data_IF_237585844835
#
_entry.id   IF_237585844835
#
_cell.length_a   1.000
_cell.length_b   1.000
_cell.length_c   1.000
_cell.angle_alpha   90.00
_cell.angle_beta   90.00
_cell.angle_gamma   90.00
#
_symmetry.space_group_name_H-M   'P 1'
#
loop_
_entity.id
_entity.type
_entity.pdbx_description
1 polymer ?
#
# COMPACT_ATOMS: atom_id res chain seq x y z
N UNK A 1 -27.13 1.84 11.81
CA UNK A 1 -25.80 1.70 11.23
C UNK A 1 -24.54 1.34 12.30
N UNK A 2 -25.17 1.50 13.21
CA UNK A 2 -24.66 1.44 14.49
C UNK A 2 -24.28 -0.21 15.68
N UNK A 3 -25.25 -0.78 15.29
CA UNK A 3 -25.63 -1.93 15.50
C UNK A 3 -25.09 -3.57 14.75
N UNK A 4 -24.49 -3.37 14.36
CA UNK A 4 -23.43 -4.58 13.58
C UNK A 4 -22.17 -4.78 13.44
N UNK A 5 -21.55 -3.22 13.77
CA UNK A 5 -20.03 -3.34 14.66
C UNK A 5 -20.19 -3.55 15.57
N UNK A 6 -20.64 -4.32 16.51
CA UNK A 6 -20.70 -5.10 17.27
C UNK A 6 -21.11 -6.94 17.89
N UNK A 7 -20.82 -7.22 15.96
CA UNK A 7 -20.96 -8.21 15.91
C UNK A 7 -19.78 -9.46 15.77
N UNK A 8 -18.70 -8.49 15.55
CA UNK A 8 -17.30 -8.83 14.68
C UNK A 8 -16.81 -9.92 15.97
N UNK A 9 -17.43 -9.86 17.03
CA UNK A 9 -16.44 -11.18 17.65
C UNK A 9 -16.45 -12.51 17.39
N UNK A 10 -16.90 -12.91 16.94
CA UNK A 10 -17.46 -14.23 16.73
C UNK A 10 -16.47 -14.43 15.23
N UNK A 11 -16.56 -13.82 13.91
CA UNK A 11 -15.32 -14.21 13.05
C UNK A 11 -14.45 -13.60 13.44
N UNK A 12 -13.82 -12.87 14.05
CA UNK A 12 -12.33 -12.71 14.35
C UNK A 12 -11.85 -13.59 15.87
N UNK A 13 -12.99 -14.17 16.89
CA UNK A 13 -12.70 -15.74 17.22
C UNK A 13 -12.38 -16.66 16.87
N UNK A 14 -12.88 -16.88 15.22
CA UNK A 14 -12.81 -18.00 14.47
C UNK A 14 -11.48 -17.74 13.76
N UNK A 15 -11.41 -16.96 13.18
CA UNK A 15 -10.39 -16.15 12.95
C UNK A 15 -8.93 -16.66 13.46
N UNK A 16 -8.95 -16.02 14.64
CA UNK A 16 -7.79 -16.33 15.59
C UNK A 16 -7.85 -17.95 15.98
N UNK A 17 -8.56 -19.51 16.25
CA UNK A 17 -8.53 -20.37 15.76
C UNK A 17 -7.45 -21.06 14.66
N UNK A 18 -8.27 -20.65 13.94
CA UNK A 18 -7.13 -20.93 11.97
C UNK A 18 -6.26 -20.14 12.56
N UNK A 19 -5.43 -19.13 12.56
CA UNK A 19 -4.32 -18.50 12.97
C UNK A 19 -3.95 -19.14 13.82
N UNK A 20 -4.19 -19.31 14.84
CA UNK A 20 -3.41 -20.00 15.98
C UNK A 20 -2.77 -21.27 14.79
N UNK A 21 -3.39 -22.14 15.03
CA UNK A 21 -3.16 -23.85 13.43
C UNK A 21 -2.34 -23.27 13.28
N UNK A 22 -2.18 -22.08 11.80
CA UNK A 22 -1.36 -21.49 11.01
C UNK A 22 0.49 -21.51 11.48
N UNK A 23 -0.02 -20.66 12.58
CA UNK A 23 1.63 -20.04 13.25
C UNK A 23 2.29 -21.54 13.94
N UNK A 24 1.38 -22.69 14.34
CA UNK A 24 2.01 -24.10 14.66
C UNK A 24 2.41 -24.50 13.34
N UNK A 25 1.99 -24.68 12.12
CA UNK A 25 2.24 -25.04 11.45
C UNK A 25 4.09 -24.24 10.74
N UNK A 26 3.79 -22.52 11.02
CA UNK A 26 4.78 -22.08 10.52
C UNK A 26 6.37 -22.46 11.23
N UNK A 27 6.16 -22.52 12.64
CA UNK A 27 7.22 -23.34 13.76
C UNK A 27 7.63 -24.58 13.09
N UNK A 28 6.57 -25.49 12.24
CA UNK A 28 7.00 -26.63 11.98
C UNK A 28 7.89 -26.44 10.70
N UNK A 29 7.90 -25.21 9.84
CA UNK A 29 8.51 -25.12 8.54
C UNK A 29 9.89 -24.27 9.37
N UNK A 30 9.96 -23.45 10.10
CA UNK A 30 11.39 -23.24 10.40
C UNK A 30 11.83 -23.72 11.23
N UNK A 31 11.22 -24.58 12.00
CA UNK A 31 12.36 -25.69 13.03
C UNK A 31 12.86 -26.88 11.78
N UNK A 32 12.14 -27.28 10.54
CA UNK A 32 12.35 -27.96 9.43
C UNK A 32 13.55 -27.89 8.43
N UNK A 33 13.48 -26.12 8.43
CA UNK A 33 14.55 -25.42 7.81
C UNK A 33 16.46 -25.53 8.65
N UNK A 34 15.81 -25.26 9.80
CA UNK A 34 17.42 -24.83 10.61
C UNK A 34 17.93 -26.05 11.25
N UNK A 35 17.00 -27.43 11.07
CA UNK A 35 17.29 -28.68 11.75
C UNK A 35 17.76 -30.24 10.51
N UNK A 36 17.88 -29.60 8.92
CA UNK A 36 18.15 -30.57 7.96
C UNK A 36 16.95 -31.60 8.00
N UNK A 37 15.81 -31.12 9.00
CA UNK A 37 14.65 -32.94 8.76
C UNK A 37 14.29 -33.28 7.30
N UNK A 38 14.60 -34.57 7.48
CA UNK A 38 14.06 -35.32 6.17
C UNK A 38 13.29 -34.75 5.57
N UNK A 39 13.36 -34.86 3.97
CA UNK A 39 12.60 -34.13 3.16
C UNK A 39 11.54 -34.86 2.89
N UNK A 40 10.85 -35.98 3.27
CA UNK A 40 9.71 -36.64 3.33
C UNK A 40 8.84 -35.96 4.13
N UNK A 41 9.40 -35.95 5.44
CA UNK A 41 8.62 -35.24 6.49
C UNK A 41 8.21 -33.81 6.15
N UNK A 42 9.01 -33.15 5.67
CA UNK A 42 8.78 -31.51 5.31
C UNK A 42 7.91 -31.48 4.43
N UNK A 43 7.75 -32.38 3.18
CA UNK A 43 6.61 -32.35 2.41
C UNK A 43 5.17 -33.00 2.83
N UNK A 44 5.55 -33.83 3.81
CA UNK A 44 4.22 -34.20 4.87
C UNK A 44 3.37 -33.18 5.43
N UNK A 45 4.55 -32.41 5.83
CA UNK A 45 3.94 -31.63 6.71
C UNK A 45 3.65 -30.46 6.02
N UNK A 46 3.85 -30.08 4.71
CA UNK A 46 3.04 -29.21 4.06
C UNK A 46 1.94 -29.78 2.86
N UNK A 47 2.23 -30.73 2.94
CA UNK A 47 0.64 -31.61 2.64
C UNK A 47 -0.76 -31.57 3.40
N UNK A 48 -0.07 -31.88 4.62
CA UNK A 48 -1.20 -31.31 5.47
C UNK A 48 -1.42 -30.09 6.03
N UNK A 49 -0.67 -29.21 6.03
CA UNK A 49 -0.81 -27.65 5.66
C UNK A 49 -1.64 -27.26 4.46
N UNK A 50 -1.35 -27.47 3.19
CA UNK A 50 -2.34 -27.57 2.48
C UNK A 50 -3.65 -28.20 2.19
N UNK A 51 -3.75 -29.16 2.73
CA UNK A 51 -5.29 -29.71 3.09
C UNK A 51 -6.22 -28.76 4.04
N UNK A 52 -5.54 -28.42 5.25
CA UNK A 52 -6.10 -27.37 6.23
C UNK A 52 -6.37 -25.90 5.89
N UNK A 53 -5.90 -25.35 4.59
CA UNK A 53 -6.20 -24.23 4.16
C UNK A 53 -6.98 -24.37 3.19
N UNK A 54 -7.51 -25.56 2.53
CA UNK A 54 -8.17 -25.77 1.37
C UNK A 54 -9.94 -26.17 2.36
N UNK A 55 -9.69 -26.84 3.54
CA UNK A 55 -10.99 -26.91 4.19
C UNK A 55 -11.18 -25.83 4.73
N UNK A 56 -10.21 -24.93 5.34
CA UNK A 56 -10.41 -23.33 5.87
C UNK A 56 -11.11 -22.26 5.06
N UNK A 57 -10.65 -22.38 3.58
CA UNK A 57 -11.28 -21.77 2.46
C UNK A 57 -12.32 -22.04 2.07
N UNK A 58 -12.88 -23.42 2.35
CA UNK A 58 -14.06 -23.62 1.72
C UNK A 58 -15.30 -23.70 2.88
N UNK A 59 -14.98 -23.37 4.34
CA UNK A 59 -15.53 -23.07 5.52
C UNK A 59 -15.91 -22.06 5.73
N UNK A 60 -15.21 -20.57 5.18
CA UNK A 60 -15.46 -19.14 5.20
C UNK A 60 -16.49 -19.09 3.55
N UNK A 61 -15.66 -19.65 3.09
CA UNK A 61 -17.20 -19.45 1.77
C UNK A 61 -18.37 -19.95 1.47
N UNK A 62 -18.40 -21.13 2.44
CA UNK A 62 -19.94 -21.77 3.08
C UNK A 62 -20.49 -20.79 3.92
N UNK A 63 -19.88 -20.43 5.09
CA UNK A 63 -20.03 -19.37 5.98
C UNK A 63 -21.24 -17.82 5.22
N UNK A 64 -19.76 -17.91 4.37
CA UNK A 64 -20.23 -16.13 3.31
C UNK A 64 -22.09 -16.67 2.63
N UNK A 65 -21.68 -17.90 1.78
CA UNK A 65 -22.96 -18.13 0.87
C UNK A 65 -24.03 -18.06 2.21
N UNK A 66 -24.42 -18.82 3.25
CA UNK A 66 -25.26 -19.22 4.93
C UNK A 66 -25.42 -17.21 4.97
N UNK A 67 -24.52 -17.07 5.29
CA UNK A 67 -24.96 -15.14 5.75
C UNK A 67 -25.56 -14.71 4.99
N UNK A 68 -25.30 -15.11 3.75
CA UNK A 68 -26.06 -14.25 2.31
C UNK A 68 -27.49 -14.52 1.97
N UNK A 69 -27.61 -15.93 2.17
CA UNK A 69 -29.08 -16.47 2.02
C UNK A 69 -30.02 -16.49 3.23
N UNK A 70 -29.20 -16.67 4.25
CA UNK A 70 -30.01 -16.38 5.87
C UNK A 70 -30.50 -14.92 5.70
N UNK A 71 -29.72 -13.99 5.40
CA UNK A 71 -30.41 -12.58 5.43
C UNK A 71 -30.96 -11.99 4.29
N UNK A 72 -31.14 -12.85 3.31
CA UNK A 72 -32.17 -12.63 1.74
C UNK A 72 -31.36 -11.06 1.17
N UNK A 73 -30.63 -10.90 1.28
CA UNK A 73 -29.53 -9.53 0.84
C UNK A 73 -29.93 -9.37 -0.68
N UNK A 74 -30.08 -8.38 -1.09
CA UNK A 74 -29.71 -8.40 -2.38
C UNK A 74 -28.84 -8.36 -2.50
N UNK A 75 -28.24 -8.37 -4.19
CA UNK A 75 -26.31 -8.69 -4.60
C UNK A 75 -26.29 -7.26 -4.68
N UNK A 76 -25.24 -6.51 -3.71
CA UNK A 76 -25.31 -5.11 -4.02
C UNK A 76 -24.99 -4.49 -2.07
N UNK A 77 -25.77 -4.77 -1.35
CA UNK A 77 -26.52 -3.79 -0.28
C UNK A 77 -26.13 -4.26 0.63
N UNK A 78 -25.30 -4.12 1.81
CA UNK A 78 -24.08 -4.19 2.75
C UNK A 78 -23.36 -5.27 3.05
N UNK A 79 -22.45 -5.79 3.84
CA UNK A 79 -21.50 -4.43 4.83
C UNK A 79 -20.96 -5.65 5.30
N UNK A 80 -20.87 -6.58 5.57
CA UNK A 80 -20.25 -8.30 6.87
C UNK A 80 -19.89 -8.86 6.34
N UNK A 81 -19.23 -8.34 5.47
CA UNK A 81 -17.95 -9.31 4.37
C UNK A 81 -16.41 -8.69 4.10
N UNK A 82 -16.19 -7.66 5.30
CA UNK A 82 -14.78 -7.60 5.15
C UNK A 82 -14.11 -7.96 5.57
N UNK A 83 -14.32 -9.19 7.00
CA UNK A 83 -12.88 -10.05 7.78
C UNK A 83 -13.59 -10.99 7.13
N UNK A 84 -14.34 -11.41 6.41
CA UNK A 84 -14.25 -12.99 5.98
C UNK A 84 -13.61 -12.66 4.21
N UNK A 85 -13.44 -11.69 4.12
CA UNK A 85 -12.74 -11.21 2.55
C UNK A 85 -11.77 -11.77 2.91
N UNK A 86 -11.11 -10.91 4.19
CA UNK A 86 -10.11 -10.87 4.40
C UNK A 86 -9.23 -12.04 4.71
N UNK A 87 -10.12 -12.61 5.44
CA UNK A 87 -9.90 -13.64 6.12
C UNK A 87 -9.98 -14.49 4.96
N UNK A 88 -10.29 -15.11 3.74
CA UNK A 88 -10.33 -15.52 2.41
C UNK A 88 -9.11 -15.16 1.72
N UNK A 89 -8.70 -13.89 1.71
CA UNK A 89 -7.34 -13.37 1.08
C UNK A 89 -6.53 -14.11 2.24
N UNK A 90 -6.45 -13.90 3.28
CA UNK A 90 -5.40 -14.50 3.99
C UNK A 90 -4.98 -16.35 4.06
N UNK A 91 -6.14 -17.25 3.73
CA UNK A 91 -5.99 -18.23 3.54
C UNK A 91 -4.97 -18.13 2.34
N UNK A 92 -5.67 -17.80 1.17
CA UNK A 92 -5.30 -18.10 -0.36
C UNK A 92 -3.75 -17.24 -0.03
N UNK A 93 -3.30 -16.13 0.21
CA UNK A 93 -1.70 -15.69 0.32
C UNK A 93 -0.90 -17.16 1.10
N UNK A 94 -1.06 -17.81 2.38
CA UNK A 94 -0.37 -18.86 2.72
C UNK A 94 -0.63 -19.87 1.80
N UNK A 95 -1.77 -20.14 1.50
CA UNK A 95 -1.23 -21.25 0.09
C UNK A 95 -0.57 -20.65 -0.82
N UNK A 96 -0.39 -19.25 -1.17
CA UNK A 96 0.80 -19.24 -2.15
C UNK A 96 2.18 -19.43 -1.61
N UNK A 97 2.62 -18.27 -0.46
CA UNK A 97 3.34 -18.80 0.65
C UNK A 97 4.49 -19.85 0.76
N UNK A 98 3.79 -21.02 1.33
CA UNK A 98 3.71 -22.87 1.77
C UNK A 98 3.22 -23.69 0.62
N UNK A 99 3.29 -22.89 -0.55
CA UNK A 99 2.24 -24.43 -1.89
C UNK A 99 3.37 -24.01 -2.94
N UNK A 100 3.39 -24.54 -3.94
CA UNK A 100 4.20 -24.78 -5.03
C UNK A 100 4.34 -23.39 -5.36
N UNK A 101 5.80 -23.54 -5.50
CA UNK A 101 6.33 -21.49 -6.14
C UNK A 101 6.09 -21.32 -7.59
N UNK A 102 5.30 -22.76 -8.48
CA UNK A 102 5.40 -22.18 -9.88
C UNK A 102 3.55 -21.39 -9.61
N UNK A 103 3.07 -22.35 -8.87
CA UNK A 103 1.52 -21.34 -8.54
C UNK A 103 1.50 -19.62 -7.68
N UNK A 104 2.60 -19.62 -7.03
CA UNK A 104 2.67 -18.65 -5.97
C UNK A 104 1.74 -17.35 -6.37
N UNK A 105 2.57 -16.77 -7.71
CA UNK A 105 2.26 -15.78 -8.20
C UNK A 105 0.23 -15.86 -8.69
N UNK A 106 -0.33 -16.80 -8.80
CA UNK A 106 -1.54 -17.23 -9.23
C UNK A 106 -2.58 -17.21 -7.83
N UNK A 107 -2.08 -17.38 -6.66
CA UNK A 107 -2.63 -17.44 -5.11
C UNK A 107 -2.52 -16.42 -4.64
N UNK A 108 -1.37 -15.16 -4.84
CA UNK A 108 -1.21 -13.69 -4.78
C UNK A 108 -1.92 -13.37 -5.65
N UNK A 109 -2.35 -13.25 -6.79
CA UNK A 109 -3.41 -12.36 -7.77
C UNK A 109 -4.57 -12.93 -6.95
N UNK A 110 -4.86 -14.26 -6.56
CA UNK A 110 -6.21 -14.26 -6.00
C UNK A 110 -6.13 -13.61 -4.77
N UNK A 111 -5.15 -13.67 -3.53
CA UNK A 111 -5.46 -13.16 -2.64
C UNK A 111 -6.03 -11.48 -2.66
N UNK A 112 -4.79 -11.15 -3.44
CA UNK A 112 -5.35 -9.31 -3.79
C UNK A 112 -6.46 -9.22 -4.32
N UNK A 113 -7.59 -9.79 -5.08
CA UNK A 113 -8.73 -9.37 -5.05
C UNK A 113 -9.42 -9.87 -4.28
N UNK A 114 -9.59 -10.55 -3.25
CA UNK A 114 -10.12 -10.77 -1.48
C UNK A 114 -10.05 -9.39 -1.05
N UNK A 115 -8.87 -9.02 -0.95
CA UNK A 115 -8.33 -8.02 -0.16
C UNK A 115 -8.44 -6.53 -0.66
N UNK A 116 -8.48 -6.30 -2.02
CA UNK A 116 -9.64 -5.47 -2.79
C UNK A 116 -11.05 -5.38 -2.48
N UNK A 117 -11.68 -6.83 -2.77
CA UNK A 117 -13.09 -6.29 -1.92
C UNK A 117 -13.28 -5.94 -0.51
N UNK A 118 -12.36 -6.55 0.65
CA UNK A 118 -12.73 -6.21 1.83
C UNK A 118 -12.04 -4.65 1.92
N UNK A 119 -11.61 -3.73 1.09
CA UNK A 119 -11.00 -2.95 1.16
C UNK A 119 -12.24 -1.88 0.68
N UNK A 120 -13.27 -2.40 -0.43
CA UNK A 120 -14.17 -1.78 -0.65
C UNK A 120 -15.33 -1.90 0.28
N UNK A 121 -15.37 -2.69 1.20
CA UNK A 121 -16.69 -2.83 1.95
C UNK A 121 -16.07 -2.35 3.33
N UNK A 122 -15.22 -1.94 3.79
CA UNK A 122 -14.87 -1.28 4.90
C UNK A 122 -13.57 -0.89 3.97
N UNK A 123 -13.57 0.81 3.65
CA UNK A 123 -12.96 1.46 3.48
C UNK A 123 -11.95 2.05 5.02
N UNK A 124 -12.91 2.11 6.09
CA UNK A 124 -12.27 2.62 7.08
C UNK A 124 -11.16 2.32 8.02
N UNK A 125 -10.87 0.55 7.25
CA UNK A 125 -10.06 -0.55 7.81
C UNK A 125 -8.78 -0.61 7.12
N UNK A 126 -8.06 -0.28 7.98
CA UNK A 126 -6.08 -0.16 7.39
C UNK A 126 -5.99 -1.98 6.85
N UNK A 127 -6.47 -2.79 7.48
CA UNK A 127 -5.87 -4.24 7.31
C UNK A 127 -5.40 -4.72 6.03
N UNK A 128 -6.56 -4.57 5.20
CA UNK A 128 -6.44 -4.74 3.33
C UNK A 128 -5.56 -4.05 2.92
N UNK A 129 -5.89 -3.04 3.64
CA UNK A 129 -4.24 -2.13 2.97
C UNK A 129 -2.93 -2.73 3.27
N UNK A 130 -2.87 -3.33 4.31
CA UNK A 130 -1.51 -3.58 4.76
C UNK A 130 -1.25 -4.98 4.39
N UNK A 131 -2.34 -6.21 3.88
CA UNK A 131 -1.68 -7.11 3.45
C UNK A 131 -1.97 -6.91 1.77
N UNK A 132 -2.46 -5.91 1.13
CA UNK A 132 -2.16 -5.94 -0.35
C UNK A 132 -0.84 -5.13 -0.17
N UNK A 133 -0.10 -4.67 0.55
CA UNK A 133 1.65 -4.31 0.90
C UNK A 133 2.57 -5.27 0.80
N UNK A 134 1.77 -6.60 1.77
CA UNK A 134 2.78 -7.24 1.64
C UNK A 134 2.74 -7.99 0.25
N UNK A 135 1.63 -8.83 -0.12
CA UNK A 135 1.70 -9.47 -1.39
C UNK A 135 2.42 -8.60 -2.63
N UNK A 136 2.23 -6.67 -2.39
CA UNK A 136 2.97 -6.38 -3.53
C UNK A 136 4.76 -6.41 -2.91
N UNK A 137 4.82 -6.27 -2.01
CA UNK A 137 6.79 -6.77 -1.16
C UNK A 137 7.36 -7.94 -1.93
N UNK A 138 6.19 -9.25 -2.25
CA UNK A 138 6.70 -10.69 -2.69
C UNK A 138 6.41 -10.39 -4.07
N UNK A 139 6.31 -9.96 -5.13
CA UNK A 139 6.11 -9.72 -6.03
C UNK A 139 7.69 -8.47 -6.37
N UNK A 140 8.04 -7.67 -5.12
CA UNK A 140 9.21 -6.36 -5.86
C UNK A 140 8.54 -5.29 -6.50
N UNK A 141 7.25 -5.01 -5.91
CA UNK A 141 6.65 -3.95 -6.49
C UNK A 141 6.59 -3.01 -5.36
N UNK A 142 8.14 -2.38 -5.11
CA UNK A 142 8.28 -1.44 -3.87
C UNK A 142 6.90 -0.30 -3.53
N UNK A 143 6.85 0.41 -4.72
CA UNK A 143 6.07 1.57 -5.46
C UNK A 143 4.88 1.57 -4.42
N UNK A 144 3.82 0.28 -5.29
CA UNK A 144 2.62 -0.16 -4.33
C UNK A 144 3.13 -0.46 -2.98
N UNK A 145 4.18 -1.25 -2.59
CA UNK A 145 4.12 -1.90 -1.04
C UNK A 145 3.85 -0.41 -0.33
N UNK A 146 4.98 0.50 -0.76
CA UNK A 146 5.30 1.37 0.34
C UNK A 146 3.88 2.42 0.23
N UNK A 147 2.78 2.68 -0.93
CA UNK A 147 1.92 3.84 -0.92
C UNK A 147 0.48 2.26 -0.36
N UNK A 148 0.69 1.84 -0.18
CA UNK A 148 -0.33 0.22 0.09
C UNK A 148 -0.01 0.31 2.08
N UNK A 149 1.13 0.75 2.46
CA UNK A 149 1.33 0.70 3.53
C UNK A 149 0.81 2.15 4.46
N UNK A 150 1.00 2.98 3.70
CA UNK A 150 0.91 4.76 3.70
C UNK A 150 -1.11 4.27 3.95
N UNK A 151 -1.34 3.76 2.78
CA UNK A 151 -3.03 3.55 2.99
C UNK A 151 -3.16 2.98 4.28
N UNK A 152 -3.13 2.13 4.75
CA UNK A 152 -3.25 1.08 6.07
C UNK A 152 -3.00 1.90 6.96
N UNK A 153 -2.12 3.11 7.04
CA UNK A 153 -1.90 4.29 7.97
C UNK A 153 -2.90 5.41 8.09
N UNK A 154 -3.40 5.77 7.03
CA UNK A 154 -4.22 7.42 6.54
C UNK A 154 -5.71 6.88 6.22
N UNK A 155 -6.44 6.00 7.02
CA UNK A 155 -8.03 5.42 7.03
C UNK A 155 -8.27 5.79 8.84
N UNK A 156 -9.26 6.08 9.04
CA UNK A 156 -9.98 5.98 10.68
C UNK A 156 -9.73 4.51 11.78
N UNK A 157 -9.36 3.49 10.73
CA UNK A 157 -8.88 2.34 11.83
C UNK A 157 -7.76 2.23 10.84
N UNK A 158 -6.53 2.72 11.36
CA UNK A 158 -5.05 2.48 11.16
C UNK A 158 -5.04 1.03 11.53
N UNK A 159 -4.22 0.28 10.74
CA UNK A 159 -3.39 -0.93 11.15
C UNK A 159 -1.93 -0.77 11.30
N UNK A 160 -1.99 -0.27 12.92
CA UNK A 160 -0.65 -0.10 13.32
C UNK A 160 0.88 -1.16 12.91
N UNK A 161 0.54 -2.37 12.56
CA UNK A 161 1.62 -2.96 11.70
C UNK A 161 2.65 -2.86 10.73
N UNK A 162 1.78 -1.73 9.95
CA UNK A 162 2.15 -1.13 9.18
C UNK A 162 3.23 -0.13 9.03
N UNK A 163 3.26 0.51 10.00
CA UNK A 163 4.43 1.58 10.54
C UNK A 163 5.92 0.83 10.55
N UNK A 164 6.27 -0.53 11.51
CA UNK A 164 6.90 -1.20 11.38
C UNK A 164 7.51 -1.59 10.12
N UNK A 165 6.46 -2.53 9.16
CA UNK A 165 6.90 -2.80 8.02
C UNK A 165 7.29 -1.58 7.28
N UNK A 166 6.90 -0.25 7.05
CA UNK A 166 7.24 0.46 6.40
C UNK A 166 8.81 1.07 6.77
N UNK A 167 9.35 1.06 8.04
CA UNK A 167 10.45 1.18 8.37
C UNK A 167 11.50 0.12 8.13
N UNK A 168 11.10 -1.28 8.29
CA UNK A 168 11.88 -2.25 7.44
C UNK A 168 12.03 -2.25 6.06
N UNK A 169 11.03 -1.48 5.12
CA UNK A 169 11.27 -1.90 3.35
C UNK A 169 12.03 -0.44 3.62
N UNK A 170 12.09 0.73 4.16
CA UNK A 170 13.13 1.82 3.94
C UNK A 170 14.30 0.97 4.20
N UNK A 171 14.71 0.82 5.64
CA UNK A 171 15.96 0.10 5.97
C UNK A 171 16.23 -0.41 4.90
N UNK A 172 15.94 -1.65 4.12
CA UNK A 172 15.97 -2.34 3.47
C UNK A 172 16.52 -1.71 2.04
N UNK A 173 15.51 -1.09 1.35
CA UNK A 173 16.08 -0.02 0.38
C UNK A 173 17.27 0.71 0.60
N UNK A 174 17.43 1.16 2.13
CA UNK A 174 18.62 2.34 2.15
C UNK A 174 20.02 1.48 2.01
N UNK A 175 20.07 0.05 2.33
CA UNK A 175 21.00 -0.74 2.24
C UNK A 175 21.41 -1.65 1.22
N UNK A 176 20.34 -1.44 -0.24
CA UNK A 176 20.22 -1.91 -1.04
C UNK A 176 20.91 -0.55 -2.02
N UNK A 177 20.69 0.66 -1.43
CA UNK A 177 21.01 1.31 -2.53
C UNK A 177 22.00 2.29 -2.00
N UNK A 178 22.85 2.15 -0.87
CA UNK A 178 23.90 2.80 -0.53
C UNK A 178 24.98 3.19 -0.94
N UNK A 179 24.89 2.90 -2.25
CA UNK A 179 26.42 3.07 -3.44
C UNK A 179 25.70 3.89 -4.49
N UNK A 180 24.39 4.29 -4.65
CA UNK A 180 24.06 5.12 -5.79
C UNK A 180 23.15 6.27 -5.33
N UNK A 181 23.01 6.69 -4.46
CA UNK A 181 22.37 7.62 -4.30
C UNK A 181 23.62 9.05 -3.73
N UNK A 182 24.77 8.72 -3.66
CA UNK A 182 26.14 9.57 -3.81
C UNK A 182 26.21 9.90 -5.05
N UNK A 183 25.61 9.74 -6.05
CA UNK A 183 26.60 10.24 -7.23
C UNK A 183 25.47 11.31 -8.32
N UNK A 184 24.29 10.77 -7.87
CA UNK A 184 23.33 11.45 -9.40
C UNK A 184 21.92 12.68 -8.65
N UNK A 185 21.68 12.98 -9.50
CA UNK A 185 21.12 14.65 -9.52
C UNK A 185 19.65 14.11 -10.12
N UNK A 186 18.81 13.48 -9.04
CA UNK A 186 17.54 12.81 -8.90
C UNK A 186 16.23 13.89 -10.06
N UNK A 187 16.34 15.07 -10.05
CA UNK A 187 16.18 16.47 -10.77
C UNK A 187 15.86 15.51 -12.39
N UNK A 188 17.36 15.45 -12.62
CA UNK A 188 17.94 15.50 -14.03
C UNK A 188 17.08 14.02 -14.28
N UNK A 189 17.67 12.80 -13.90
CA UNK A 189 16.48 11.25 -14.34
C UNK A 189 15.01 11.64 -14.29
N UNK A 190 14.90 12.60 -13.24
CA UNK A 190 12.82 12.36 -13.33
C UNK A 190 12.81 13.29 -14.85
N UNK A 191 13.35 14.24 -15.31
CA UNK A 191 12.76 15.13 -16.15
C UNK A 191 13.13 14.35 -17.46
N UNK A 192 14.35 13.43 -17.56
CA UNK A 192 14.74 12.33 -18.80
C UNK A 192 13.17 11.30 -18.73
N UNK A 193 13.19 10.89 -17.73
CA UNK A 193 11.85 9.56 -17.25
C UNK A 193 10.48 10.38 -17.78
N UNK A 194 10.31 12.00 -17.69
CA UNK A 194 9.43 12.28 -18.23
C UNK A 194 9.09 12.94 -19.78
N UNK A 195 10.21 13.20 -19.79
CA UNK A 195 10.66 14.12 -21.54
C UNK A 195 10.05 12.89 -22.28
N UNK A 196 9.32 13.02 -23.30
CA UNK A 196 8.81 12.28 -24.53
C UNK A 196 8.30 12.51 -26.11
N UNK A 197 9.26 13.67 -26.24
CA UNK A 197 8.55 14.35 -27.49
C UNK A 197 7.54 14.95 -27.53
N UNK A 198 6.70 15.29 -28.76
CA UNK A 198 4.94 15.57 -28.37
C UNK A 198 4.01 14.94 -28.09
N UNK A 199 4.35 13.55 -27.92
CA UNK A 199 3.83 12.80 -28.13
C UNK A 199 3.63 12.13 -26.33
N UNK A 200 3.20 11.20 -25.47
CA UNK A 200 2.81 10.92 -24.42
C UNK A 200 3.86 9.30 -24.70
N UNK A 201 4.87 9.47 -24.17
CA UNK A 201 5.37 7.99 -23.78
C UNK A 201 5.62 7.23 -22.37
N UNK A 202 5.28 6.21 -22.28
CA UNK A 202 5.04 5.56 -20.98
C UNK A 202 6.34 4.86 -20.44
N UNK A 203 6.43 5.57 -19.46
CA UNK A 203 7.94 5.21 -18.44
C UNK A 203 7.80 4.63 -17.90
N UNK A 204 6.49 4.21 -16.56
CA UNK A 204 6.11 3.61 -15.75
C UNK A 204 5.12 2.45 -16.20
N UNK A 205 6.15 1.16 -15.82
CA UNK A 205 5.13 -0.22 -16.17
C UNK A 205 4.52 -0.46 -17.42
N UNK A 206 3.93 -1.34 -18.10
CA UNK A 206 3.80 -1.86 -19.58
C UNK A 206 2.89 -0.93 -20.31
N UNK A 207 1.44 -0.16 -19.74
CA UNK A 207 0.82 0.32 -20.19
C UNK A 207 0.11 1.10 -19.65
N UNK A 208 -0.70 2.26 -20.40
CA UNK A 208 -0.88 3.53 -19.70
C UNK A 208 -1.56 3.70 -18.50
N UNK A 209 -2.32 2.95 -18.26
CA UNK A 209 -3.30 2.35 -17.29
C UNK A 209 -2.19 2.59 -15.79
N UNK A 210 -1.30 1.38 -15.97
CA UNK A 210 0.00 1.08 -14.76
C UNK A 210 0.49 2.10 -14.43
N UNK A 211 0.90 2.85 -15.63
CA UNK A 211 2.03 4.44 -15.94
C UNK A 211 0.76 5.21 -14.94
N UNK A 212 -0.65 5.46 -15.12
CA UNK A 212 -0.75 6.46 -14.56
C UNK A 212 -0.96 6.21 -13.31
N UNK A 213 -1.56 5.11 -12.60
CA UNK A 213 -1.76 4.52 -11.58
C UNK A 213 -0.37 4.70 -10.71
N UNK A 214 0.59 4.20 -11.54
CA UNK A 214 2.27 4.04 -10.33
C UNK A 214 2.68 5.75 -10.08
N UNK A 215 2.01 6.86 -10.99
CA UNK A 215 2.43 8.47 -10.88
C UNK A 215 1.47 8.93 -9.97
N UNK A 216 0.01 8.11 -9.77
CA UNK A 216 -0.73 8.61 -8.24
C UNK A 216 -0.51 7.89 -7.44
N UNK A 217 0.06 7.01 -7.23
CA UNK A 217 0.47 6.35 -6.00
C UNK A 217 1.90 7.28 -5.54
N UNK A 218 2.82 7.71 -6.79
CA UNK A 218 3.81 8.31 -6.18
C UNK A 218 3.68 9.62 -5.16
N UNK A 219 2.79 10.35 -6.13
CA UNK A 219 2.01 11.56 -5.68
C UNK A 219 1.35 11.47 -3.89
N UNK A 220 0.69 10.70 -3.84
CA UNK A 220 0.00 10.09 -2.64
C UNK A 220 1.21 9.68 -1.45
N UNK A 221 2.11 9.02 -1.96
CA UNK A 221 3.54 9.30 -1.10
C UNK A 221 4.10 10.65 -0.48
N UNK A 222 4.08 11.23 -1.50
CA UNK A 222 4.53 12.69 -1.17
C UNK A 222 3.54 13.42 -0.16
N UNK A 223 1.84 13.42 -0.81
CA UNK A 223 1.03 13.51 0.25
C UNK A 223 1.50 13.49 1.74
N UNK A 224 1.66 12.21 1.41
CA UNK A 224 1.68 11.15 3.01
C UNK A 224 2.93 11.71 3.95
N UNK A 225 3.85 11.26 2.98
CA UNK A 225 5.27 12.25 3.48
C UNK A 225 5.12 13.24 4.54
N UNK A 226 4.32 14.52 3.94
CA UNK A 226 4.17 16.24 4.51
C UNK A 226 3.10 15.74 5.29
N UNK A 227 2.06 14.88 5.53
CA UNK A 227 1.13 15.05 6.39
C UNK A 227 1.85 14.45 7.71
N UNK A 228 2.81 13.29 7.28
CA UNK A 228 3.06 12.37 8.67
C UNK A 228 4.48 13.53 9.70
N UNK A 229 5.38 14.37 8.71
CA UNK A 229 6.32 15.03 8.65
C UNK A 229 5.73 16.71 9.50
N UNK A 230 4.22 16.63 9.15
CA UNK A 230 3.33 17.93 9.94
C UNK A 230 2.82 17.35 11.33
N UNK A 231 2.60 16.23 11.36
CA UNK A 231 1.95 15.67 12.72
C UNK A 231 3.26 16.07 14.24
N UNK A 232 2.64 16.96 14.45
CA UNK A 232 3.03 17.48 15.98
C UNK A 232 2.61 15.91 17.08
N UNK A 233 3.87 15.93 17.73
CA UNK A 233 3.86 14.97 18.44
C UNK A 233 3.79 15.63 20.36
N UNK A 234 2.66 15.47 21.39
CA UNK A 234 2.99 15.90 22.56
C UNK A 234 4.24 15.31 23.02
N UNK A 235 5.36 16.37 23.94
CA UNK A 235 6.79 16.55 24.67
C UNK A 235 7.52 16.07 23.51
N UNK A 236 7.60 16.66 22.10
CA UNK A 236 9.27 16.98 21.30
C UNK A 236 10.44 17.86 22.27
N UNK A 237 11.80 16.73 22.02
CA UNK A 237 12.89 17.46 22.33
C UNK A 237 13.01 19.18 21.18
N UNK A 238 13.31 20.24 21.15
CA UNK A 238 14.08 21.02 20.85
C UNK A 238 14.63 20.43 19.15
N UNK A 239 15.52 19.39 19.26
CA UNK A 239 16.12 18.77 17.99
C UNK A 239 15.54 17.91 17.13
N UNK A 240 14.41 17.74 17.95
CA UNK A 240 13.51 16.88 17.06
C UNK A 240 12.62 17.74 16.49
N UNK A 241 12.23 18.88 16.62
CA UNK A 241 11.27 19.92 16.07
C UNK A 241 11.88 20.09 15.01
N UNK A 242 13.41 20.91 15.46
CA UNK A 242 14.12 21.28 14.22
C UNK A 242 14.06 20.48 13.06
N UNK A 243 14.33 19.14 13.01
CA UNK A 243 14.84 18.47 12.32
C UNK A 243 13.25 17.66 11.65
N UNK A 244 12.17 18.01 12.51
CA UNK A 244 10.86 17.97 11.48
C UNK A 244 10.72 18.90 10.77
N UNK A 245 11.00 20.42 11.23
CA UNK A 245 10.78 21.57 10.53
C UNK A 245 11.68 21.10 8.82
N UNK A 246 12.79 21.06 8.87
CA UNK A 246 13.56 20.49 8.10
C UNK A 246 13.15 19.31 6.60
N UNK A 247 12.56 18.12 7.82
CA UNK A 247 11.84 17.28 6.57
C UNK A 247 11.19 17.94 6.47
N UNK A 248 10.30 18.49 6.81
CA UNK A 248 8.90 19.03 6.58
C UNK A 248 8.40 20.29 5.01
N UNK A 249 9.87 20.68 5.21
CA UNK A 249 10.62 21.40 4.40
C UNK A 249 10.79 20.94 2.64
N UNK A 250 11.47 19.79 3.01
CA UNK A 250 12.08 18.86 1.63
C UNK A 250 10.87 18.40 1.36
N UNK A 251 10.25 17.81 2.28
CA UNK A 251 8.75 16.84 1.80
C UNK A 251 8.12 17.87 0.87
N UNK A 252 7.47 19.19 1.26
CA UNK A 252 6.59 20.07 0.62
C UNK A 252 7.80 20.60 -0.73
N UNK A 253 8.93 20.72 -0.73
CA UNK A 253 9.80 20.93 -1.68
C UNK A 253 10.19 19.99 -3.21
N UNK A 254 10.10 19.24 -2.71
CA UNK A 254 10.13 16.91 -3.39
C UNK A 254 8.45 17.72 -3.88
N UNK A 255 7.27 17.47 -2.84
CA UNK A 255 6.08 17.48 -3.76
C UNK A 255 5.77 18.24 -4.85
N UNK A 256 5.96 19.78 -4.51
CA UNK A 256 5.56 20.52 -5.63
C UNK A 256 6.69 20.73 -6.58
N UNK A 257 7.87 20.29 -6.74
CA UNK A 257 8.79 20.16 -7.83
C UNK A 257 7.95 18.92 -8.60
N UNK A 258 8.14 17.84 -7.99
CA UNK A 258 7.49 16.59 -8.33
C UNK A 258 6.07 16.68 -9.53
N UNK A 259 5.36 17.13 -8.29
CA UNK A 259 3.87 18.00 -9.40
C UNK A 259 3.86 18.67 -10.94
N UNK A 260 5.39 19.69 -10.30
CA UNK A 260 5.37 20.67 -11.00
C UNK A 260 5.66 20.40 -12.03
N UNK A 261 6.75 19.04 -12.64
CA UNK A 261 7.25 18.75 -13.43
C UNK A 261 6.01 18.02 -14.13
N UNK A 262 5.45 17.16 -13.53
CA UNK A 262 3.98 16.53 -14.64
C UNK A 262 3.32 17.65 -14.82
N UNK A 263 2.91 18.44 -14.51
CA UNK A 263 2.23 19.48 -15.20
C UNK A 263 2.82 20.54 -16.19
N UNK A 264 3.85 20.68 -16.20
CA UNK A 264 5.13 21.11 -17.17
C UNK A 264 5.09 20.29 -18.27
N UNK A 265 5.03 18.99 -18.36
CA UNK A 265 4.93 17.88 -19.21
C UNK A 265 3.15 17.88 -19.28
N UNK A 266 2.51 18.16 -19.06
CA UNK A 266 1.39 17.50 -19.34
C UNK A 266 0.99 18.79 -21.06
N UNK A 267 1.80 20.67 -20.16
CA UNK A 267 1.25 21.60 -21.27
C UNK A 267 2.71 21.58 -22.20
N UNK A 268 3.62 20.39 -22.40
CA UNK A 268 4.05 20.07 -23.92
C UNK A 268 3.61 19.22 -24.79
N UNK A 269 2.48 18.63 -24.23
CA UNK A 269 1.78 17.97 -25.23
C UNK A 269 0.98 18.58 -26.07
N UNK A 270 0.54 17.92 -27.29
CA UNK A 270 -0.45 18.41 -28.44
C UNK A 270 -2.29 18.51 -27.87
N UNK A 271 -2.19 17.36 -26.88
CA UNK A 271 -3.54 17.44 -26.21
C UNK A 271 -3.50 17.00 -25.05
N UNK A 272 -3.63 18.30 -23.73
CA UNK A 272 -3.32 18.50 -22.19
C UNK A 272 -4.52 16.90 -21.70
N UNK A 273 -5.64 17.00 -22.39
CA UNK A 273 -6.39 15.54 -21.94
C UNK A 273 -6.45 14.67 -22.00
N UNK A 274 -5.51 14.17 -22.78
CA UNK A 274 -4.77 12.75 -22.94
C UNK A 274 -3.55 12.41 -22.42
N UNK A 275 -3.27 13.40 -20.87
CA UNK A 275 -2.11 12.86 -20.35
C UNK A 275 -2.31 12.10 -19.57
N UNK A 276 -1.68 11.13 -18.97
CA UNK A 276 -1.64 10.13 -17.91
C UNK A 276 -1.75 10.68 -16.85
N UNK A 277 -0.99 12.14 -16.52
CA UNK A 277 -0.88 12.23 -15.43
C UNK A 277 -1.91 13.52 -14.68
N UNK A 278 -2.65 13.69 -15.37
CA UNK A 278 -4.26 14.57 -14.86
C UNK A 278 -4.58 14.37 -13.75
N UNK A 279 -4.77 12.77 -13.40
CA UNK A 279 -5.21 12.29 -12.32
C UNK A 279 -4.23 12.36 -11.12
N UNK A 280 -3.22 12.36 -10.82
CA UNK A 280 -2.17 12.45 -10.10
C UNK A 280 -2.27 14.07 -9.53
N UNK A 281 -1.84 14.99 -10.64
CA UNK A 281 -2.13 16.33 -10.64
C UNK A 281 -3.25 16.85 -9.79
N UNK A 282 -4.67 15.84 -10.60
CA UNK A 282 -5.59 16.21 -9.65
C UNK A 282 -5.79 16.28 -8.15
N UNK A 283 -5.83 14.92 -7.80
CA UNK A 283 -4.95 14.40 -6.18
C UNK A 283 -4.45 15.52 -5.38
N UNK A 284 -3.48 15.78 -5.75
CA UNK A 284 -2.47 16.83 -5.38
C UNK A 284 -3.08 18.25 -4.93
N UNK A 285 -3.93 18.54 -6.15
CA UNK A 285 -4.72 19.68 -6.14
C UNK A 285 -5.77 19.91 -5.15
N UNK A 286 -6.23 18.88 -5.14
CA UNK A 286 -7.68 18.73 -4.40
C UNK A 286 -6.99 18.46 -2.56
N UNK A 287 -6.28 17.88 -2.44
CA UNK A 287 -5.04 17.67 -1.48
C UNK A 287 -4.94 18.97 -0.81
N UNK A 288 -4.19 19.86 -1.57
CA UNK A 288 -3.96 21.37 -1.47
C UNK A 288 -5.41 22.20 -0.69
N UNK A 289 -6.24 22.20 -1.83
CA UNK A 289 -7.79 22.86 -1.43
C UNK A 289 -8.36 22.35 -0.37
N UNK A 290 -8.18 21.09 0.03
CA UNK A 290 -8.49 20.84 1.68
C UNK A 290 -7.39 21.61 2.90
N UNK A 291 -6.33 21.95 2.28
CA UNK A 291 -5.29 22.41 3.46
C UNK A 291 -4.94 23.83 3.05
N UNK A 292 -6.20 24.78 3.58
CA UNK A 292 -5.66 25.86 3.07
C UNK A 292 -4.28 26.54 3.61
N UNK A 293 -4.15 26.48 5.22
CA UNK A 293 -2.68 26.60 5.90
C UNK A 293 -1.27 26.17 5.16
N UNK A 294 -1.49 25.10 4.25
CA UNK A 294 -0.05 25.08 4.10
C UNK A 294 -0.07 25.39 2.39
N UNK A 295 -1.47 26.42 1.97
CA UNK A 295 -1.08 27.36 1.23
C UNK A 295 -0.90 28.77 1.38
N UNK A 296 -1.16 29.00 2.86
CA UNK A 296 -1.03 30.28 3.26
C UNK A 296 0.21 30.09 4.18
N UNK A 297 0.90 29.44 4.48
CA UNK A 297 1.97 29.43 5.27
C UNK A 297 3.14 30.54 4.49
N UNK A 298 3.83 31.48 5.34
CA UNK A 298 4.40 32.39 4.90
C UNK A 298 5.92 32.15 5.46
N UNK A 299 6.25 31.15 6.17
CA UNK A 299 7.83 30.61 6.30
C UNK A 299 7.54 29.18 6.05
N UNK A 300 8.68 29.94 4.62
CA UNK A 300 9.08 28.83 3.89
C UNK A 300 10.58 29.31 3.40
N UNK A 301 11.64 28.58 3.15
CA UNK A 301 13.35 28.57 2.73
C UNK A 301 12.57 29.00 1.59
N UNK A 302 14.01 29.31 0.41
CA UNK A 302 14.04 29.73 -0.58
C UNK A 302 13.64 28.35 -2.01
N UNK A 303 14.16 27.39 -1.14
CA UNK A 303 14.48 26.30 -2.16
C UNK A 303 12.50 25.58 -2.30
N UNK A 304 11.79 25.91 -1.36
CA UNK A 304 10.14 25.37 -1.27
C UNK A 304 9.56 26.51 -1.66
N UNK A 305 9.92 28.07 -1.76
CA UNK A 305 9.36 29.11 -2.27
C UNK A 305 9.54 28.64 -3.67
N UNK A 306 10.80 28.77 -4.32
CA UNK A 306 11.22 28.12 -5.73
C UNK A 306 10.09 27.15 -6.05
N UNK A 307 10.07 25.91 -5.84
CA UNK A 307 9.76 24.72 -6.01
C UNK A 307 7.65 25.05 -6.23
N UNK A 308 7.21 25.99 -5.07
CA UNK A 308 5.71 26.74 -5.19
C UNK A 308 5.54 27.19 -6.42
N UNK A 309 6.43 28.51 -6.48
CA UNK A 309 6.77 29.20 -7.90
C UNK A 309 6.48 28.64 -9.06
N UNK A 310 7.69 27.74 -8.99
CA UNK A 310 7.78 26.43 -10.46
C UNK A 310 5.90 25.87 -10.65
N UNK A 311 5.16 25.45 -9.41
CA UNK A 311 4.36 24.47 -9.78
C UNK A 311 3.30 25.53 -10.09
N UNK A 312 3.16 26.67 -9.74
CA UNK A 312 2.27 27.48 -9.95
C UNK A 312 1.79 28.33 -11.20
N UNK A 313 3.06 28.74 -11.64
CA UNK A 313 3.40 29.30 -13.67
C UNK A 313 3.51 28.29 -14.38
#
# INVERSE_FOLDING_TARGET
MKVICEGHEIEHLLWKIHYKRIEEFRTHFISAGKNNINPDRTKRIRSTFRSFLSEATGFYHDLILKIRSTYVLPFGYFSEGSDSSAVSGDLTRYKGLYGDADYASREYAAASVYYKEAALLCPSNGNPHHQLAILASYSGDEVTAIYRYFRSLAVDNPFSAARENLILAFDKFHTQNHEVYGQLPVISDLQILLSSGPHEELNFGVEAAENALSVVKLVAILIFTVHNANKCADNQSFAEIVQRRVVLQNAFTTAFEFVGYLLKRCVELHDIASSIYLPAILAFIEWLACHPDFVACSEMDEEQAGARSFFWN
#
